data_IF_275711176290
#
_entry.id   IF_275711176290
#
_cell.length_a   1.000
_cell.length_b   1.000
_cell.length_c   1.000
_cell.angle_alpha   90.00
_cell.angle_beta   90.00
_cell.angle_gamma   90.00
#
_symmetry.space_group_name_H-M   'P 1'
#
loop_
_entity.id
_entity.type
_entity.pdbx_description
1 polymer ?
#
# COMPACT_ATOMS: atom_id res chain seq x y z
N UNK A 1 -66.07 41.16 -0.59
CA UNK A 1 -65.09 41.59 -1.44
C UNK A 1 -63.75 41.83 -1.07
N UNK A 2 -62.35 40.85 -1.37
CA UNK A 2 -60.93 41.22 -0.72
C UNK A 2 -60.60 40.39 0.26
N UNK A 3 -60.41 39.22 0.30
CA UNK A 3 -60.04 38.02 -1.28
C UNK A 3 -58.40 38.07 -0.18
N UNK A 4 -57.96 37.13 0.26
CA UNK A 4 -57.13 35.83 0.10
C UNK A 4 -55.35 36.67 -0.56
N UNK A 5 -54.84 37.17 0.01
CA UNK A 5 -53.40 37.79 -0.31
C UNK A 5 -52.72 37.88 0.93
N UNK A 6 -53.18 37.45 2.14
CA UNK A 6 -52.15 37.08 3.00
C UNK A 6 -51.26 35.82 3.29
N UNK A 7 -51.99 34.84 2.68
CA UNK A 7 -51.09 33.49 2.88
C UNK A 7 -49.89 33.13 1.56
N UNK A 8 -49.39 34.32 1.01
CA UNK A 8 -48.83 34.28 0.28
C UNK A 8 -47.59 34.76 -0.02
N UNK A 9 -46.84 35.02 1.49
CA UNK A 9 -45.74 35.52 1.98
C UNK A 9 -45.12 34.40 2.89
N UNK A 10 -44.56 33.17 2.96
CA UNK A 10 -43.96 32.15 3.14
C UNK A 10 -42.59 32.11 2.06
N UNK A 11 -41.24 32.52 3.07
CA UNK A 11 -40.66 32.83 1.96
C UNK A 11 -40.05 31.24 1.23
N UNK A 12 -40.01 30.80 0.49
CA UNK A 12 -39.71 29.43 -0.61
C UNK A 12 -38.27 28.83 0.65
N UNK A 13 -38.07 27.98 1.16
CA UNK A 13 -37.75 27.30 1.97
C UNK A 13 -36.34 26.52 1.02
N UNK A 14 -35.56 27.10 0.70
CA UNK A 14 -34.89 26.94 -0.58
C UNK A 14 -34.36 25.24 -0.73
N UNK A 15 -34.19 24.97 -1.58
CA UNK A 15 -33.91 23.47 -1.74
C UNK A 15 -32.62 23.02 -1.00
N UNK A 16 -33.40 22.17 -0.18
CA UNK A 16 -32.07 21.80 0.64
C UNK A 16 -30.83 21.19 0.47
N UNK A 17 -30.09 22.05 0.63
CA UNK A 17 -28.56 21.85 -0.10
C UNK A 17 -27.87 20.01 0.14
N UNK A 18 -27.76 19.92 -0.53
CA UNK A 18 -27.59 18.38 -0.51
C UNK A 18 -25.90 18.64 0.01
N UNK A 19 -25.37 18.87 1.35
CA UNK A 19 -23.98 18.82 1.62
C UNK A 19 -23.62 17.53 1.92
N UNK A 20 -22.52 17.36 0.75
CA UNK A 20 -22.16 16.18 1.17
C UNK A 20 -21.95 15.20 2.47
N UNK A 21 -21.17 14.00 2.25
CA UNK A 21 -20.74 13.29 3.63
C UNK A 21 -20.02 14.26 3.65
N UNK A 22 -20.11 14.75 4.92
CA UNK A 22 -19.29 15.50 6.46
C UNK A 22 -18.24 14.84 6.16
N UNK A 23 -16.93 15.66 5.92
CA UNK A 23 -15.56 14.80 6.01
C UNK A 23 -15.77 14.48 7.39
N UNK A 24 -15.41 12.84 7.53
CA UNK A 24 -15.37 12.31 8.85
C UNK A 24 -14.16 12.61 9.36
N UNK A 25 -13.63 13.84 10.61
CA UNK A 25 -12.69 14.31 11.63
C UNK A 25 -12.00 12.98 11.66
N UNK A 26 -10.90 12.59 11.28
CA UNK A 26 -9.77 12.02 10.92
C UNK A 26 -9.44 11.68 12.22
N UNK A 27 -9.56 10.46 13.00
CA UNK A 27 -9.04 10.44 14.74
C UNK A 27 -7.26 10.82 14.62
N UNK A 28 -7.38 11.56 15.67
CA UNK A 28 -5.67 12.15 15.51
C UNK A 28 -5.02 10.63 15.80
N UNK A 29 -4.25 10.44 15.00
CA UNK A 29 -3.18 9.21 14.76
C UNK A 29 -1.96 9.48 15.02
N UNK A 30 -1.50 8.84 16.78
CA UNK A 30 0.22 9.27 16.87
C UNK A 30 0.67 9.19 16.16
N UNK A 31 1.68 9.32 16.27
CA UNK A 31 3.50 9.48 15.59
C UNK A 31 3.55 8.28 14.90
N UNK A 32 4.24 8.22 13.76
CA UNK A 32 4.59 7.17 13.27
C UNK A 32 5.65 6.57 14.41
N UNK A 33 5.74 5.14 14.53
CA UNK A 33 6.58 4.24 15.12
C UNK A 33 8.69 4.82 14.82
N UNK A 34 8.52 4.78 13.46
CA UNK A 34 9.92 5.24 13.44
C UNK A 34 10.54 6.30 13.69
N UNK A 35 9.54 7.44 14.11
CA UNK A 35 9.54 8.65 15.07
C UNK A 35 9.73 8.49 16.37
N UNK A 36 9.05 8.16 16.82
CA UNK A 36 8.72 8.19 18.44
C UNK A 36 9.86 7.77 18.95
N UNK A 37 10.87 6.86 18.21
CA UNK A 37 12.00 6.37 19.56
C UNK A 37 13.31 7.17 18.61
N UNK A 38 13.21 8.35 17.85
CA UNK A 38 14.33 8.85 17.14
C UNK A 38 13.77 10.60 17.27
N UNK A 39 13.48 11.28 18.15
CA UNK A 39 13.29 12.42 18.28
C UNK A 39 13.87 13.81 17.43
N UNK A 40 15.36 13.34 17.38
CA UNK A 40 16.11 14.46 16.82
C UNK A 40 15.71 14.05 15.24
N UNK A 41 15.65 15.22 13.86
CA UNK A 41 15.46 14.95 12.84
C UNK A 41 17.20 14.42 12.07
N UNK A 42 17.96 15.19 12.70
CA UNK A 42 18.92 15.37 11.73
C UNK A 42 19.63 12.75 11.79
N UNK A 43 19.41 12.62 13.17
CA UNK A 43 20.04 10.91 13.61
C UNK A 43 18.91 10.33 12.87
N UNK A 44 17.31 10.73 12.43
CA UNK A 44 16.39 9.51 11.98
C UNK A 44 16.74 10.45 10.40
N UNK A 45 17.54 11.37 9.92
CA UNK A 45 17.97 11.49 8.25
C UNK A 45 19.37 10.37 8.03
N UNK A 46 19.88 10.38 9.25
CA UNK A 46 21.17 9.32 9.46
C UNK A 46 20.75 8.03 9.39
N UNK A 47 19.75 7.24 10.33
CA UNK A 47 19.61 6.03 10.49
C UNK A 47 19.05 5.57 8.84
N UNK A 48 17.68 6.46 8.40
CA UNK A 48 17.30 6.49 6.70
C UNK A 48 18.40 6.32 5.64
N UNK A 49 19.34 6.63 6.03
CA UNK A 49 20.41 7.10 4.80
C UNK A 49 21.03 4.93 5.30
N UNK A 50 21.39 4.75 6.73
CA UNK A 50 22.07 3.53 6.97
C UNK A 50 20.87 2.34 6.30
N UNK A 51 19.38 2.58 6.76
CA UNK A 51 18.69 1.58 5.95
C UNK A 51 18.61 1.12 4.35
N UNK A 52 18.54 2.51 3.91
CA UNK A 52 18.95 2.43 2.39
C UNK A 52 20.13 1.23 1.80
N UNK A 53 21.36 2.20 2.78
CA UNK A 53 22.97 1.27 2.39
C UNK A 53 22.55 0.02 2.95
N UNK A 54 22.04 -0.67 3.75
CA UNK A 54 21.97 -2.23 3.99
C UNK A 54 21.24 -3.00 3.42
N UNK A 55 20.24 -2.22 2.71
CA UNK A 55 19.10 -3.16 1.62
C UNK A 55 19.99 -2.93 0.07
N UNK A 56 21.33 -2.34 -0.07
CA UNK A 56 21.70 -2.25 -1.37
C UNK A 56 21.80 -3.75 -1.98
N UNK A 57 22.68 -4.60 -0.91
CA UNK A 57 22.88 -5.86 -1.47
C UNK A 57 21.58 -6.42 -1.58
N UNK A 58 20.21 -6.63 -1.07
CA UNK A 58 18.92 -7.40 -1.15
C UNK A 58 18.98 -6.90 -2.95
N UNK A 59 18.89 -5.47 -3.26
CA UNK A 59 18.41 -4.75 -4.02
C UNK A 59 19.01 -5.17 -5.43
N UNK A 60 20.57 -5.57 -5.30
CA UNK A 60 21.75 -6.25 -6.61
C UNK A 60 21.48 -7.29 -6.76
N UNK A 61 20.46 -8.31 -5.75
CA UNK A 61 20.18 -9.69 -6.01
C UNK A 61 18.76 -9.21 -6.28
N UNK A 62 18.25 -8.30 -6.52
CA UNK A 62 16.51 -8.14 -7.39
C UNK A 62 15.62 -9.33 -6.74
N UNK A 63 15.87 -9.02 -4.99
CA UNK A 63 14.82 -10.02 -4.40
C UNK A 63 13.71 -8.72 -3.98
N UNK A 64 12.29 -9.80 -3.76
CA UNK A 64 11.43 -8.31 -3.32
C UNK A 64 11.41 -8.09 -2.17
N UNK A 65 12.16 -8.39 -1.62
CA UNK A 65 12.19 -7.41 -0.11
C UNK A 65 13.31 -8.90 1.08
N UNK A 66 13.33 -8.01 1.77
CA UNK A 66 14.02 -8.85 3.06
C UNK A 66 13.47 -10.36 3.20
N UNK A 67 12.29 -10.60 3.35
CA UNK A 67 12.02 -11.87 3.52
C UNK A 67 11.97 -12.89 2.91
N UNK A 68 12.62 -11.93 1.65
CA UNK A 68 12.41 -13.18 0.11
C UNK A 68 13.77 -14.22 0.11
N UNK A 69 13.71 -15.29 0.72
CA UNK A 69 14.57 -16.05 1.42
C UNK A 69 14.91 -17.44 0.20
N UNK A 70 13.87 -17.48 -0.64
CA UNK A 70 13.91 -18.33 -1.24
C UNK A 70 15.27 -18.68 -2.03
N UNK A 71 15.39 -20.03 -1.94
CA UNK A 71 16.86 -20.72 -2.65
C UNK A 71 16.32 -21.56 -4.13
N UNK A 72 16.98 -21.27 -4.87
CA UNK A 72 16.13 -21.86 -6.13
C UNK A 72 17.09 -23.30 -6.27
N UNK A 73 16.38 -24.21 -7.13
CA UNK A 73 17.08 -25.60 -7.70
C UNK A 73 17.30 -24.84 -8.78
N UNK A 74 19.31 -24.16 -9.29
CA UNK A 74 19.44 -23.98 -10.00
C UNK A 74 20.28 -25.31 -11.10
N UNK A 75 20.12 -26.23 -10.03
CA UNK A 75 20.86 -27.95 -11.05
C UNK A 75 19.57 -28.41 -10.90
N UNK A 76 18.23 -28.83 -11.23
CA UNK A 76 17.36 -29.61 -11.35
C UNK A 76 17.73 -31.00 -11.61
N UNK A 77 17.45 -32.56 -10.96
CA UNK A 77 18.03 -33.75 -11.50
C UNK A 77 17.81 -34.01 -12.24
N UNK A 78 16.17 -33.72 -12.80
CA UNK A 78 15.29 -34.58 -13.54
C UNK A 78 15.23 -33.92 -14.84
N UNK A 79 16.48 -32.64 -15.06
CA UNK A 79 17.13 -31.97 -16.23
C UNK A 79 18.80 -32.91 -16.35
N UNK A 80 19.35 -33.24 -15.72
CA UNK A 80 20.80 -33.51 -15.39
C UNK A 80 21.02 -34.74 -15.65
N UNK A 81 19.88 -35.36 -14.73
CA UNK A 81 20.23 -36.81 -14.85
C UNK A 81 19.35 -38.18 -15.61
N UNK A 82 20.16 -38.87 -15.82
CA UNK A 82 19.34 -40.13 -16.94
C UNK A 82 19.36 -40.01 -18.29
N UNK A 83 19.38 -41.23 -18.94
CA UNK A 83 19.49 -40.73 -20.50
C UNK A 83 17.89 -41.12 -21.11
N UNK A 84 17.53 -40.83 -22.17
CA UNK A 84 16.34 -41.03 -22.80
C UNK A 84 16.64 -42.75 -23.49
N UNK A 85 15.81 -43.00 -23.62
CA UNK A 85 15.81 -44.73 -24.16
C UNK A 85 14.56 -44.60 -25.24
N UNK A 86 14.66 -45.78 -25.26
CA UNK A 86 13.06 -45.68 -26.86
C UNK A 86 11.80 -46.27 -25.91
N UNK A 87 11.24 -45.29 -26.59
CA UNK A 87 9.69 -45.69 -25.93
C UNK A 87 8.96 -44.13 -25.36
N UNK A 88 8.12 -44.11 -24.00
CA UNK A 88 8.01 -43.27 -23.28
C UNK A 88 9.10 -41.99 -22.77
N UNK A 89 8.84 -40.79 -22.92
CA UNK A 89 9.58 -39.74 -22.49
C UNK A 89 8.82 -38.81 -21.34
N UNK A 90 9.98 -38.96 -20.35
CA UNK A 90 9.61 -37.85 -19.22
C UNK A 90 8.63 -35.96 -19.24
N UNK A 91 9.09 -35.65 -20.68
CA UNK A 91 8.68 -34.79 -20.83
C UNK A 91 7.50 -34.27 -22.16
N UNK A 92 6.73 -33.91 -22.38
CA UNK A 92 5.87 -34.13 -24.10
C UNK A 92 6.36 -33.61 -24.89
#
# INVERSE_FOLDING_TARGET
MKNLQGQAQKPQLGKKIKVGRSPSLSASRPAPRDELAIPNKETRAKAAKLRVNAMKRLRREARKGEADRHVYDLKPKHLFSGKRKMGKTDRR
#
